data_IF_494144392417
#
_entry.id   IF_494144392417
#
_cell.length_a   1.000
_cell.length_b   1.000
_cell.length_c   1.000
_cell.angle_alpha   90.00
_cell.angle_beta   90.00
_cell.angle_gamma   90.00
#
_symmetry.space_group_name_H-M   'P 1'
#
loop_
_entity.id
_entity.type
_entity.pdbx_description
1 polymer ?
#
# COMPACT_ATOMS: atom_id res chain seq x y z
N UNK A 1 -6.51 18.93 -20.58
CA UNK A 1 -7.21 17.74 -20.95
C UNK A 1 -6.70 17.14 -19.35
N UNK A 2 -7.44 16.62 -18.59
CA UNK A 2 -6.87 16.48 -17.30
C UNK A 2 -6.30 15.31 -17.54
N UNK A 3 -5.09 14.68 -17.32
CA UNK A 3 -4.51 13.72 -17.25
C UNK A 3 -5.21 12.51 -16.70
N UNK A 4 -5.74 11.30 -17.32
CA UNK A 4 -6.52 10.24 -16.12
C UNK A 4 -5.06 9.48 -15.33
N UNK A 5 -5.37 9.80 -13.74
CA UNK A 5 -4.84 9.41 -12.95
C UNK A 5 -5.04 7.67 -13.18
N UNK A 6 -3.91 7.16 -12.83
CA UNK A 6 -3.91 5.55 -12.97
C UNK A 6 -3.11 5.04 -11.66
N UNK A 7 -2.08 5.59 -11.11
CA UNK A 7 -1.39 5.12 -9.74
C UNK A 7 -1.54 5.87 -9.13
N UNK A 8 -1.56 5.94 -8.09
CA UNK A 8 -1.03 6.75 -6.60
C UNK A 8 0.27 5.95 -6.03
N UNK A 9 1.52 6.98 -5.83
CA UNK A 9 2.64 6.33 -4.97
C UNK A 9 2.80 7.29 -3.58
N UNK A 10 2.39 6.44 -2.86
CA UNK A 10 2.73 6.94 -1.42
C UNK A 10 4.44 6.59 -0.67
N UNK A 11 5.04 7.49 -0.41
CA UNK A 11 6.44 7.52 0.04
C UNK A 11 6.35 8.23 1.33
N UNK A 12 7.30 8.38 2.07
CA UNK A 12 7.74 9.46 3.19
C UNK A 12 8.49 10.23 2.77
N UNK A 13 8.88 11.60 3.57
CA UNK A 13 9.49 12.13 3.30
C UNK A 13 11.19 12.02 3.01
N UNK A 14 11.88 10.79 3.65
CA UNK A 14 13.22 10.49 3.78
C UNK A 14 13.58 9.48 2.41
N UNK A 15 12.65 9.63 1.64
CA UNK A 15 12.51 8.26 0.57
C UNK A 15 12.52 9.23 -0.84
N UNK A 16 13.07 8.14 -2.03
CA UNK A 16 13.71 8.45 -2.89
C UNK A 16 12.97 7.63 -4.03
N UNK A 17 11.61 8.03 -5.40
CA UNK A 17 11.30 7.53 -6.22
C UNK A 17 11.54 7.62 -7.86
N UNK A 18 12.38 6.66 -7.79
CA UNK A 18 12.89 6.31 -9.82
C UNK A 18 11.20 6.61 -10.48
N UNK A 19 10.68 7.76 -10.50
CA UNK A 19 9.71 8.02 -11.06
C UNK A 19 9.08 7.19 -12.87
N UNK A 20 10.74 7.41 -13.69
CA UNK A 20 10.15 7.04 -14.88
C UNK A 20 10.28 4.87 -15.22
N UNK A 21 11.56 4.57 -13.92
CA UNK A 21 11.58 3.32 -13.69
C UNK A 21 10.20 2.85 -13.07
N UNK A 22 9.38 3.30 -12.37
CA UNK A 22 8.41 2.94 -11.75
C UNK A 22 7.39 3.14 -12.58
N UNK A 23 7.18 3.89 -13.66
CA UNK A 23 5.78 3.62 -14.54
C UNK A 23 6.09 2.45 -15.49
N UNK A 24 7.30 2.31 -15.55
CA UNK A 24 7.67 1.02 -17.11
C UNK A 24 7.03 -0.35 -15.91
N UNK A 25 7.76 -0.16 -14.97
CA UNK A 25 7.55 -1.35 -14.20
C UNK A 25 5.62 -1.34 -13.81
N UNK A 26 5.03 -0.64 -13.89
CA UNK A 26 3.21 -0.37 -13.48
C UNK A 26 3.34 -0.84 -14.72
N UNK A 27 3.55 -0.88 -15.94
CA UNK A 27 2.72 -1.05 -16.91
C UNK A 27 3.35 -2.20 -17.87
N UNK A 28 4.47 -2.81 -17.27
CA UNK A 28 4.66 -4.36 -17.85
C UNK A 28 4.21 -5.69 -16.67
N UNK A 29 3.93 -5.05 -15.30
CA UNK A 29 3.34 -6.47 -14.61
C UNK A 29 2.11 -5.91 -14.10
N UNK A 30 1.56 -4.81 -13.99
CA UNK A 30 -0.15 -4.30 -13.41
C UNK A 30 -1.05 -3.66 -14.56
N UNK A 31 -1.82 -4.61 -15.55
CA UNK A 31 -2.94 -3.95 -16.44
C UNK A 31 -3.98 -3.13 -15.48
N UNK A 32 -3.88 -2.01 -15.84
CA UNK A 32 -4.54 -0.98 -15.12
C UNK A 32 -6.29 -1.24 -14.91
N UNK A 33 -6.31 -2.76 -14.78
CA UNK A 33 -8.46 -3.04 -15.52
C UNK A 33 -8.35 -3.59 -13.64
N UNK A 34 -7.09 -3.88 -13.16
CA UNK A 34 -7.29 -4.59 -11.54
C UNK A 34 -7.23 -3.45 -10.54
N UNK A 35 -8.08 -3.68 -9.59
CA UNK A 35 -7.52 -2.85 -7.90
C UNK A 35 -6.57 -3.52 -7.85
N UNK A 36 -5.47 -2.87 -7.17
CA UNK A 36 -3.95 -3.31 -7.25
C UNK A 36 -3.18 -2.36 -5.86
N UNK A 37 -2.64 -3.36 -4.88
CA UNK A 37 -1.58 -2.94 -4.30
C UNK A 37 0.06 -3.28 -4.62
N UNK A 38 0.60 -2.77 -4.41
CA UNK A 38 2.22 -3.07 -5.06
C UNK A 38 3.00 -2.10 -3.74
N UNK A 39 3.68 -3.29 -3.57
CA UNK A 39 4.86 -2.95 -2.37
C UNK A 39 5.91 -4.18 -1.65
N UNK A 40 6.15 -4.17 -0.53
CA UNK A 40 6.64 -4.84 0.38
C UNK A 40 4.93 -5.46 1.40
N UNK A 41 4.43 -6.30 0.76
CA UNK A 41 3.38 -6.51 1.40
C UNK A 41 3.91 -7.34 2.40
N UNK A 42 3.43 -7.31 3.48
CA UNK A 42 3.02 -8.17 4.75
C UNK A 42 1.80 -9.19 5.03
N UNK A 43 2.00 -9.96 5.52
CA UNK A 43 0.84 -11.48 4.90
C UNK A 43 1.08 -11.89 6.97
N UNK A 44 -0.58 -12.27 7.33
CA UNK A 44 -0.38 -12.74 8.73
C UNK A 44 0.22 -12.01 9.51
N UNK A 45 0.63 -11.23 9.57
CA UNK A 45 1.49 -10.00 10.70
C UNK A 45 0.81 -10.33 12.23
N UNK A 46 1.14 -10.55 13.28
CA UNK A 46 0.34 -9.99 14.55
C UNK A 46 0.30 -8.37 14.80
N UNK A 47 -0.83 -8.50 15.33
CA UNK A 47 -1.24 -7.30 15.61
C UNK A 47 -0.55 -6.67 16.78
N UNK A 48 0.19 -5.97 16.96
CA UNK A 48 0.78 -4.97 18.08
C UNK A 48 -0.22 -4.69 19.04
N UNK A 49 -0.26 -5.02 20.70
CA UNK A 49 -0.81 -4.72 21.53
C UNK A 49 0.09 -4.08 22.36
N UNK A 50 1.09 -3.84 22.25
CA UNK A 50 1.61 -3.09 23.00
C UNK A 50 3.27 -2.27 22.73
N UNK A 51 3.77 -1.38 22.65
CA UNK A 51 5.01 -0.38 22.23
C UNK A 51 4.14 1.02 21.29
N UNK A 52 5.65 1.33 20.91
CA UNK A 52 4.98 2.39 19.94
C UNK A 52 4.45 2.36 18.89
N UNK A 53 3.39 0.74 18.49
CA UNK A 53 2.95 0.23 16.73
C UNK A 53 1.65 -0.06 17.91
N UNK A 54 1.46 0.00 18.96
CA UNK A 54 0.10 -0.70 19.44
C UNK A 54 -1.37 -0.08 18.74
N UNK A 55 -1.65 -0.95 18.50
CA UNK A 55 -3.42 -1.06 18.09
C UNK A 55 -4.13 -0.44 18.99
N UNK A 56 -5.38 0.16 18.32
CA UNK A 56 -6.50 0.51 18.74
C UNK A 56 -7.12 -0.64 19.69
N UNK A 57 -7.32 -0.27 20.99
CA UNK A 57 -8.45 -1.99 21.65
C UNK A 57 -9.67 -2.39 21.05
N UNK A 58 -10.16 -1.32 20.31
CA UNK A 58 -11.23 -1.87 19.16
C UNK A 58 -10.83 -2.93 18.00
N UNK A 59 -9.49 -3.00 17.49
CA UNK A 59 -9.65 -3.49 16.55
C UNK A 59 -9.28 -5.29 17.18
N UNK A 60 -10.18 -5.92 17.49
CA UNK A 60 -10.28 -7.34 17.85
C UNK A 60 -9.32 -8.66 17.40
N UNK A 61 -9.18 -8.45 15.95
CA UNK A 61 -8.55 -9.14 15.14
C UNK A 61 -7.07 -9.33 15.90
N UNK A 62 -6.51 -10.80 15.88
CA UNK A 62 -5.06 -11.33 16.55
C UNK A 62 -4.39 -10.70 15.57
N UNK A 63 -4.59 -11.07 13.68
CA UNK A 63 -3.31 -10.62 12.92
C UNK A 63 -4.24 -9.81 11.63
N UNK A 64 -3.34 -8.75 11.39
CA UNK A 64 -3.71 -7.93 10.40
C UNK A 64 -4.12 -8.55 8.76
N UNK A 65 -5.13 -8.29 8.26
CA UNK A 65 -5.06 -8.80 6.92
C UNK A 65 -3.65 -7.80 5.79
N UNK A 66 -3.44 -8.56 4.92
CA UNK A 66 -2.46 -8.12 3.96
C UNK A 66 -2.24 -6.32 3.51
N UNK A 67 -0.85 -6.13 3.91
CA UNK A 67 -0.98 -4.71 3.91
C UNK A 67 0.60 -4.48 3.54
N UNK A 68 0.44 -3.37 3.10
CA UNK A 68 2.31 -2.74 2.10
C UNK A 68 2.83 -2.01 3.28
N UNK A 69 4.16 -2.45 3.41
CA UNK A 69 4.52 -1.65 4.88
C UNK A 69 4.86 -0.60 4.42
N UNK A 70 4.53 0.77 5.10
CA UNK A 70 4.57 2.12 4.72
C UNK A 70 5.86 2.66 5.05
N UNK A 71 7.12 2.23 5.64
CA UNK A 71 8.12 2.10 5.63
C UNK A 71 9.32 1.66 4.47
N UNK A 72 8.15 1.17 3.00
CA UNK A 72 8.75 0.62 2.12
C UNK A 72 8.44 1.59 1.37
N UNK A 73 7.58 2.39 1.25
CA UNK A 73 6.63 3.18 0.30
C UNK A 73 5.96 1.89 -0.52
N UNK A 74 4.82 2.67 -0.87
CA UNK A 74 3.76 1.73 -1.72
C UNK A 74 2.83 2.45 -3.01
N UNK A 75 2.63 1.66 -4.11
CA UNK A 75 1.86 2.09 -4.79
C UNK A 75 0.13 1.87 -4.70
N UNK A 76 -0.43 2.05 -4.97
CA UNK A 76 -2.50 2.00 -5.11
C UNK A 76 -2.54 1.96 -6.91
N UNK A 77 -3.45 1.37 -7.15
CA UNK A 77 -4.30 1.31 -8.28
C UNK A 77 -5.62 2.65 -8.21
N UNK A 78 -5.56 3.66 -9.13
CA UNK A 78 -6.62 4.39 -9.48
C UNK A 78 -8.07 3.72 -8.86
N UNK A 79 -8.21 2.51 -9.11
CA UNK A 79 -9.70 1.96 -8.32
C UNK A 79 -9.45 1.97 -6.87
N UNK A 80 -8.13 1.26 -6.21
CA UNK A 80 -7.57 1.24 -4.67
C UNK A 80 -7.87 3.02 -4.34
N UNK A 81 -7.65 3.61 -4.56
CA UNK A 81 -7.27 5.02 -4.68
C UNK A 81 -9.10 5.99 -4.40
N UNK A 82 -9.47 5.69 -5.37
CA UNK A 82 -10.71 6.12 -5.68
C UNK A 82 -12.09 5.12 -4.53
N UNK A 83 -11.70 3.83 -4.11
CA UNK A 83 -12.45 3.44 -2.95
C UNK A 83 -11.93 4.27 -1.68
N UNK A 84 -10.81 4.08 -1.32
CA UNK A 84 -10.58 5.22 -0.33
C UNK A 84 -11.48 6.26 -0.32
N UNK A 85 -10.90 7.58 -1.18
CA UNK A 85 -11.58 8.69 -1.41
C UNK A 85 -13.20 8.39 -1.18
N UNK A 86 -13.62 7.44 -1.70
CA UNK A 86 -15.19 7.99 -1.67
C UNK A 86 -15.57 7.18 -0.13
N UNK A 87 -15.34 6.98 0.47
CA UNK A 87 -15.53 5.85 1.87
C UNK A 87 -14.74 6.94 3.01
N UNK A 88 -13.69 7.75 2.85
CA UNK A 88 -12.94 8.66 3.49
C UNK A 88 -14.12 8.93 4.92
N UNK A 89 -15.16 9.38 4.65
CA UNK A 89 -15.94 9.90 6.14
C UNK A 89 -16.50 8.62 7.14
N UNK A 90 -16.63 7.33 6.40
CA UNK A 90 -16.79 6.08 7.00
C UNK A 90 -16.01 5.35 7.66
N UNK A 91 -14.24 5.69 7.01
CA UNK A 91 -13.33 4.92 7.39
C UNK A 91 -12.95 5.01 9.03
N UNK A 92 -12.77 4.54 9.54
CA UNK A 92 -12.23 4.24 10.90
C UNK A 92 -10.14 3.82 10.22
N UNK A 93 -9.62 4.87 11.10
CA UNK A 93 -8.33 5.31 10.88
C UNK A 93 -7.83 4.50 12.49
N UNK A 94 -7.01 3.41 11.71
CA UNK A 94 -6.18 2.74 13.13
C UNK A 94 -4.76 2.96 12.91
N UNK A 95 -4.09 2.42 14.12
CA UNK A 95 -2.54 3.15 14.18
C UNK A 95 -1.76 3.29 13.30
N UNK A 96 -1.65 2.78 11.98
CA UNK A 96 -0.79 2.91 11.34
C UNK A 96 -1.90 2.76 9.67
N UNK A 97 -1.14 4.01 8.97
CA UNK A 97 -2.28 4.44 7.96
C UNK A 97 -2.07 3.03 6.34
N UNK A 98 -0.67 2.66 6.61
CA UNK A 98 -0.78 1.19 6.02
C UNK A 98 -1.54 0.13 6.11
N UNK A 99 -1.49 -0.19 8.21
CA UNK A 99 -1.89 -1.79 8.13
C UNK A 99 -3.94 -0.76 7.83
N UNK A 100 -3.97 0.27 8.13
CA UNK A 100 -5.55 1.05 8.09
C UNK A 100 -5.91 0.21 6.40
N UNK A 101 -5.42 0.76 5.20
CA UNK A 101 -5.73 0.23 4.30
C UNK A 101 -5.99 -1.13 4.15
N UNK A 102 -5.08 -1.82 4.49
CA UNK A 102 -5.55 -3.38 4.78
C UNK A 102 -6.60 -3.71 5.36
N UNK A 103 -6.75 -3.08 6.01
CA UNK A 103 -7.87 -3.64 6.79
C UNK A 103 -9.45 -2.85 5.85
N UNK A 104 -9.55 -1.79 5.74
CA UNK A 104 -10.61 -0.65 4.87
C UNK A 104 -10.87 -2.11 3.46
N UNK A 105 -9.28 -2.50 2.86
CA UNK A 105 -9.90 -3.60 1.86
C UNK A 105 -10.84 -5.10 1.95
N UNK A 106 -10.18 -5.04 3.37
CA UNK A 106 -10.75 -6.75 3.89
C UNK A 106 -11.85 -6.26 4.43
N UNK A 107 -12.69 -5.57 4.43
CA UNK A 107 -14.04 -5.34 5.12
C UNK A 107 -14.81 -4.53 4.32
N UNK A 108 -14.39 -3.84 3.16
CA UNK A 108 -15.51 -3.83 1.85
C UNK A 108 -15.15 -5.47 1.50
N UNK A 109 -16.33 -5.90 1.12
CA UNK A 109 -16.46 -7.55 0.00
C UNK A 109 -15.97 -7.43 -0.99
N UNK A 110 -16.43 -6.06 -1.72
CA UNK A 110 -15.43 -6.10 -3.31
C UNK A 110 -14.63 -6.11 -3.79
N UNK A 111 -13.64 -5.28 -2.66
CA UNK A 111 -12.52 -4.93 -3.12
C UNK A 111 -11.91 -5.89 -2.22
N UNK A 112 -11.96 -6.74 -0.89
CA UNK A 112 -11.52 -8.03 -0.50
C UNK A 112 -11.24 -9.10 -1.89
N UNK A 113 -12.43 -9.39 -2.94
CA UNK A 113 -12.40 -10.21 -3.69
C UNK A 113 -11.56 -9.77 -4.93
N UNK A 114 -11.64 -8.59 -5.08
CA UNK A 114 -10.50 -8.24 -6.48
C UNK A 114 -9.49 -7.76 -6.82
N UNK A 115 -8.97 -6.86 -5.37
CA UNK A 115 -7.86 -6.90 -4.97
C UNK A 115 -6.53 -7.18 -5.36
N UNK A 116 -5.89 -7.31 -5.88
CA UNK A 116 -4.37 -7.75 -6.14
C UNK A 116 -3.29 -7.44 -5.40
N UNK A 117 -2.93 -7.85 -4.19
CA UNK A 117 -1.74 -7.45 -3.45
C UNK A 117 -0.18 -8.09 -4.20
N UNK A 118 0.38 -6.95 -4.75
CA UNK A 118 1.82 -7.52 -5.52
C UNK A 118 2.81 -7.06 -5.04
N UNK A 119 3.41 -7.97 -3.84
CA UNK A 119 5.03 -7.89 -3.85
C UNK A 119 6.06 -7.81 -4.04
N UNK A 120 6.69 -6.98 -4.44
CA UNK A 120 7.82 -6.53 -4.90
C UNK A 120 8.74 -6.41 -4.34
N UNK A 121 10.29 -6.96 -4.66
CA UNK A 121 11.76 -6.49 -3.51
C UNK A 121 12.31 -5.46 -4.16
N UNK A 122 11.18 -4.71 -5.26
CA UNK A 122 12.09 -3.39 -5.71
C UNK A 122 11.73 -2.16 -5.20
N UNK A 123 11.42 -2.12 -3.56
CA UNK A 123 10.99 -1.16 -2.67
C UNK A 123 12.04 -1.44 -1.65
N UNK A 124 12.96 -0.46 -1.68
CA UNK A 124 13.64 -0.56 0.08
C UNK A 124 13.39 0.44 0.42
N UNK A 125 14.24 0.37 1.92
CA UNK A 125 14.82 1.76 3.00
C UNK A 125 15.73 0.96 3.78
N UNK A 126 16.49 0.76 3.25
CA UNK A 126 18.36 0.53 3.41
C UNK A 126 19.00 1.70 3.10
N UNK A 127 18.47 3.07 2.25
CA UNK A 127 19.15 3.58 2.06
C UNK A 127 20.44 3.39 0.86
N UNK A 128 20.56 2.30 0.52
CA UNK A 128 21.09 1.99 -0.71
C UNK A 128 20.93 2.52 -2.05
N UNK A 129 20.81 3.76 -2.19
CA UNK A 129 20.09 4.59 -3.68
C UNK A 129 21.22 4.42 -4.78
N UNK A 130 22.44 3.53 -5.15
CA UNK A 130 23.20 3.43 -5.92
C UNK A 130 22.83 2.48 -6.98
N UNK A 131 21.87 1.35 -6.27
CA UNK A 131 21.57 0.08 -7.26
C UNK A 131 20.21 0.56 -7.76
N UNK A 132 20.69 0.17 -8.90
CA UNK A 132 19.08 0.92 -10.49
C UNK A 132 18.25 0.13 -10.49
N UNK A 133 18.12 -1.09 -9.53
CA UNK A 133 17.03 -2.08 -9.44
C UNK A 133 16.18 -1.68 -8.84
N UNK A 134 16.09 -0.57 -7.60
CA UNK A 134 15.21 -0.13 -6.79
C UNK A 134 14.33 0.90 -7.14
N UNK A 135 13.19 0.85 -7.24
CA UNK A 135 12.34 1.85 -7.54
C UNK A 135 11.89 2.69 -6.02
N UNK A 136 11.71 2.28 -5.02
CA UNK A 136 11.68 2.93 -3.95
C UNK A 136 13.14 3.18 -3.09
N UNK A 137 13.71 3.80 -2.55
CA UNK A 137 14.71 3.84 -1.44
C UNK A 137 14.88 4.58 -0.28
#
# INVERSE_FOLDING_TARGET
HVPKLKWVVKVDDDMVVRVQSMEFFLQEHEPIQKPSVVGNIIYDSEVARDGKWKELPSYLQYTYPPWPQGSFGHVVSYHVARFVAAQIDDLVEYQGEDTSLGIWINENKTMKESVRFMKTSRFHNEGNCHDASFLIV
#
